data_IF_227038220715
#
_entry.id   IF_227038220715
#
_cell.length_a   1.000
_cell.length_b   1.000
_cell.length_c   1.000
_cell.angle_alpha   90.00
_cell.angle_beta   90.00
_cell.angle_gamma   90.00
#
_symmetry.space_group_name_H-M   'P 1'
#
loop_
_entity.id
_entity.type
_entity.pdbx_description
1 polymer ?
#
# COMPACT_ATOMS: atom_id res chain seq x y z
N UNK A 1 -14.53 2.19 -7.08
CA UNK A 1 -12.97 2.42 -6.80
C UNK A 1 -12.13 1.82 -7.60
N UNK A 2 -11.59 2.40 -8.50
CA UNK A 2 -10.88 1.52 -10.23
C UNK A 2 -11.34 0.23 -10.12
N UNK A 3 -12.33 0.21 -10.76
CA UNK A 3 -13.23 -0.63 -11.53
C UNK A 3 -13.14 -2.38 -10.45
N UNK A 4 -12.76 -2.36 -9.57
CA UNK A 4 -12.31 -3.30 -8.25
C UNK A 4 -14.10 -3.55 -7.10
N UNK A 5 -14.51 -4.69 -7.29
CA UNK A 5 -15.94 -4.56 -6.79
C UNK A 5 -15.91 -3.95 -5.30
N UNK A 6 -16.56 -3.40 -5.09
CA UNK A 6 -16.52 -2.99 -3.31
C UNK A 6 -16.57 -4.27 -2.40
N UNK A 7 -15.52 -4.15 -1.48
CA UNK A 7 -15.90 -5.10 -0.29
C UNK A 7 -17.20 -5.29 0.57
N UNK A 8 -18.07 -6.31 1.06
CA UNK A 8 -19.23 -6.28 1.52
C UNK A 8 -19.04 -5.47 3.45
N UNK A 9 -17.84 -5.64 3.68
CA UNK A 9 -17.42 -4.56 4.71
C UNK A 9 -17.42 -3.76 5.02
N UNK A 10 -16.90 -2.99 3.16
CA UNK A 10 -16.87 -1.36 3.10
C UNK A 10 -18.63 -1.02 3.09
N UNK A 11 -19.10 -1.50 2.00
CA UNK A 11 -20.97 -1.41 2.33
C UNK A 11 -21.20 -0.92 3.37
N UNK A 12 -21.00 -1.90 4.09
CA UNK A 12 -21.70 -1.50 5.74
C UNK A 12 -21.45 -0.31 6.10
N UNK A 13 -19.48 0.10 6.09
CA UNK A 13 -19.64 1.30 6.66
C UNK A 13 -19.70 2.13 5.82
N UNK A 14 -19.86 2.25 4.58
CA UNK A 14 -20.39 3.63 3.54
C UNK A 14 -22.22 3.84 4.63
N UNK A 15 -23.39 2.89 4.59
CA UNK A 15 -24.17 3.36 5.27
C UNK A 15 -23.91 3.93 6.90
N UNK A 16 -22.71 3.67 7.37
CA UNK A 16 -22.93 4.16 8.88
C UNK A 16 -22.12 5.68 8.24
N UNK A 17 -20.97 5.79 7.44
CA UNK A 17 -21.10 7.29 6.95
C UNK A 17 -21.67 7.77 6.77
N UNK A 18 -22.76 7.70 5.86
CA UNK A 18 -23.89 7.91 5.46
C UNK A 18 -24.53 9.00 6.03
N UNK A 19 -25.12 8.10 7.68
CA UNK A 19 -25.74 8.54 8.56
C UNK A 19 -24.28 9.59 9.87
N UNK A 20 -23.64 9.87 9.42
CA UNK A 20 -23.10 10.77 10.06
C UNK A 20 -23.01 12.57 9.84
N UNK A 21 -22.79 13.15 9.97
CA UNK A 21 -22.93 14.90 9.79
C UNK A 21 -22.03 14.90 9.05
N UNK A 22 -21.75 16.07 8.28
CA UNK A 22 -20.92 16.82 7.04
C UNK A 22 -19.46 17.08 8.25
N UNK A 23 -20.01 17.61 9.34
CA UNK A 23 -18.56 18.31 10.27
C UNK A 23 -17.84 16.90 10.68
N UNK A 24 -18.48 15.77 10.88
CA UNK A 24 -17.47 14.71 11.53
C UNK A 24 -16.85 14.01 10.41
N UNK A 25 -17.53 14.28 9.17
CA UNK A 25 -17.38 13.11 7.81
C UNK A 25 -15.58 13.97 7.57
N UNK A 26 -15.40 15.18 7.66
CA UNK A 26 -14.53 16.77 7.75
C UNK A 26 -13.49 16.35 8.31
N UNK A 27 -13.99 15.84 9.55
CA UNK A 27 -12.61 15.64 10.75
C UNK A 27 -12.62 14.28 10.07
N UNK A 28 -13.02 13.02 10.50
CA UNK A 28 -12.66 11.35 10.57
C UNK A 28 -11.66 11.70 8.87
N UNK A 29 -11.88 12.44 7.24
CA UNK A 29 -11.16 12.62 6.37
C UNK A 29 -9.77 13.05 7.03
N UNK A 30 -9.90 14.11 7.48
CA UNK A 30 -8.48 14.74 8.21
C UNK A 30 -7.74 14.16 8.64
N UNK A 31 -8.23 13.05 9.89
CA UNK A 31 -8.00 12.39 10.71
C UNK A 31 -6.89 10.94 9.67
N UNK A 32 -7.66 10.68 9.26
CA UNK A 32 -7.53 9.51 7.98
C UNK A 32 -6.00 9.82 7.12
N UNK A 33 -6.36 11.24 6.48
CA UNK A 33 -5.54 11.65 5.57
C UNK A 33 -4.01 12.07 6.73
N UNK A 34 -4.19 12.31 7.52
CA UNK A 34 -2.41 12.28 8.68
C UNK A 34 -2.42 11.24 8.96
N UNK A 35 -3.24 9.88 8.96
CA UNK A 35 -2.71 8.74 9.33
C UNK A 35 -1.85 8.33 8.02
N UNK A 36 -2.36 8.81 6.82
CA UNK A 36 -1.90 7.90 5.90
C UNK A 36 -0.16 8.43 4.99
N UNK A 37 -0.63 9.71 5.71
CA UNK A 37 0.97 10.48 5.43
C UNK A 37 1.60 10.60 6.55
N UNK A 38 1.70 9.73 7.65
CA UNK A 38 2.50 9.34 8.52
C UNK A 38 2.99 10.14 9.60
N UNK A 39 1.83 11.26 9.76
CA UNK A 39 1.92 11.88 10.86
C UNK A 39 1.34 11.41 12.01
N UNK A 40 1.57 12.18 13.10
CA UNK A 40 0.98 11.38 14.49
C UNK A 40 -0.43 11.37 14.44
N UNK A 41 -0.87 10.32 14.99
CA UNK A 41 -2.56 10.33 14.90
C UNK A 41 -3.02 11.39 16.16
N UNK A 42 -3.50 12.39 16.06
CA UNK A 42 -4.42 13.16 17.28
C UNK A 42 -5.15 12.36 17.65
N UNK A 43 -4.69 11.57 18.86
CA UNK A 43 -6.00 10.32 19.54
C UNK A 43 -7.04 11.64 20.56
N UNK A 44 -6.24 12.67 20.67
CA UNK A 44 -7.46 14.22 20.69
C UNK A 44 -8.69 13.94 20.38
N UNK A 45 -8.57 14.15 18.41
CA UNK A 45 -9.31 14.51 17.68
C UNK A 45 -10.27 12.72 17.82
N UNK A 46 -9.66 12.01 17.57
CA UNK A 46 -10.04 10.48 17.66
C UNK A 46 -11.60 10.65 18.66
N UNK A 47 -10.90 11.30 20.27
CA UNK A 47 -11.62 11.00 21.55
C UNK A 47 -13.21 11.90 21.10
N UNK A 48 -12.86 13.11 20.73
CA UNK A 48 -13.89 14.03 20.26
C UNK A 48 -14.88 13.55 19.33
N UNK A 49 -14.44 12.21 18.34
CA UNK A 49 -15.40 11.94 17.25
C UNK A 49 -16.19 10.89 17.90
N UNK A 50 -15.85 9.60 18.97
CA UNK A 50 -16.09 8.78 19.51
C UNK A 50 -17.37 9.70 20.48
N UNK A 51 -16.92 10.66 21.44
CA UNK A 51 -17.39 11.19 22.59
C UNK A 51 -18.99 11.95 22.07
N UNK A 52 -18.50 12.30 20.77
CA UNK A 52 -19.83 13.75 20.09
C UNK A 52 -20.96 12.42 19.64
N UNK A 53 -20.47 11.24 19.32
CA UNK A 53 -21.39 9.95 18.46
C UNK A 53 -21.66 9.21 19.10
N UNK A 54 -21.35 8.47 20.36
CA UNK A 54 -21.61 7.17 21.10
C UNK A 54 -21.58 6.30 20.16
N UNK A 55 -20.29 6.34 19.37
CA UNK A 55 -19.53 5.54 18.43
C UNK A 55 -18.52 4.76 19.35
N UNK A 56 -18.68 2.95 19.38
CA UNK A 56 -17.78 2.06 20.35
C UNK A 56 -16.84 2.23 18.99
N UNK A 57 -15.47 2.51 20.15
CA UNK A 57 -14.12 2.55 19.58
C UNK A 57 -14.15 1.36 18.41
N UNK A 58 -14.40 -0.20 18.42
CA UNK A 58 -14.57 -0.35 17.20
C UNK A 58 -15.04 -0.27 15.79
N UNK A 59 -15.96 0.24 16.66
CA UNK A 59 -16.90 0.82 14.98
C UNK A 59 -16.18 2.10 14.57
N UNK A 60 -15.91 3.08 15.47
CA UNK A 60 -14.88 4.11 14.77
C UNK A 60 -13.57 3.58 14.04
N UNK A 61 -12.52 2.85 14.55
CA UNK A 61 -11.70 1.91 13.47
C UNK A 61 -11.99 1.33 12.58
N UNK A 62 -13.42 0.46 12.41
CA UNK A 62 -14.22 0.47 10.79
C UNK A 62 -14.54 1.26 9.92
N UNK A 63 -14.79 2.42 10.65
CA UNK A 63 -15.31 4.09 10.18
C UNK A 63 -13.24 4.43 9.54
N UNK A 64 -12.34 4.23 10.14
CA UNK A 64 -11.29 4.95 9.99
C UNK A 64 -10.74 3.83 8.44
N UNK A 65 -10.90 2.51 8.74
CA UNK A 65 -10.29 1.99 7.78
C UNK A 65 -10.98 1.82 6.67
N UNK A 66 -12.61 1.93 6.87
CA UNK A 66 -13.41 2.51 5.22
C UNK A 66 -12.96 3.35 4.88
N UNK A 67 -12.72 4.95 5.47
CA UNK A 67 -12.10 6.37 4.19
C UNK A 67 -10.87 6.07 4.30
N UNK A 68 -10.17 5.13 4.57
CA UNK A 68 -8.50 4.87 4.28
C UNK A 68 -8.16 4.43 3.14
N UNK A 69 -9.25 3.14 3.01
CA UNK A 69 -9.40 2.37 2.03
C UNK A 69 -10.17 3.31 0.59
N UNK A 70 -10.99 4.16 0.85
CA UNK A 70 -10.98 4.97 -0.66
C UNK A 70 -10.11 6.02 -0.78
N UNK A 71 -9.00 6.49 0.27
CA UNK A 71 -8.16 7.18 -0.41
C UNK A 71 -7.38 6.50 -0.79
N UNK A 72 -6.61 5.10 -0.20
CA UNK A 72 -5.74 4.96 -0.92
C UNK A 72 -5.88 3.98 -2.00
N UNK A 73 -7.47 3.52 -2.55
CA UNK A 73 -7.90 2.66 -3.95
C UNK A 73 -8.02 4.02 -4.80
N UNK A 74 -8.31 5.33 -4.65
CA UNK A 74 -8.82 5.95 -5.34
C UNK A 74 -7.37 7.11 -5.47
N UNK A 75 -6.15 6.79 -4.95
CA UNK A 75 -5.13 7.56 -5.14
C UNK A 75 -4.16 6.23 -6.04
N UNK A 76 -4.34 5.57 -5.56
CA UNK A 76 -3.80 4.45 -6.25
C UNK A 76 -4.38 4.28 -7.52
N UNK A 77 -5.57 4.28 -8.28
CA UNK A 77 -6.05 3.93 -9.43
C UNK A 77 -5.69 5.04 -9.87
N UNK A 78 -5.10 6.32 -9.44
CA UNK A 78 -5.77 7.64 -10.31
C UNK A 78 -6.87 8.08 -10.48
N UNK A 79 -8.13 7.78 -10.27
CA UNK A 79 -9.24 7.99 -10.28
C UNK A 79 -9.35 9.17 -10.09
N UNK A 80 -10.42 10.10 -11.12
CA UNK A 80 -10.87 11.44 -11.10
C UNK A 80 -11.59 11.78 -10.00
N UNK A 81 -11.38 13.00 -9.91
CA UNK A 81 -12.57 13.56 -8.51
C UNK A 81 -14.13 13.64 -9.26
N UNK A 82 -14.19 13.97 -10.18
CA UNK A 82 -15.18 13.78 -10.88
C UNK A 82 -15.85 11.97 -10.65
N UNK A 83 -15.32 11.36 -10.90
CA UNK A 83 -15.65 9.92 -11.25
C UNK A 83 -15.82 9.06 -9.85
N UNK A 84 -14.59 9.73 -8.87
CA UNK A 84 -15.17 9.34 -7.31
C UNK A 84 -15.88 9.73 -6.41
N UNK A 85 -16.95 11.05 -6.67
CA UNK A 85 -17.57 11.56 -6.17
C UNK A 85 -18.83 10.73 -6.91
N UNK A 86 -18.93 10.34 -7.78
CA UNK A 86 -20.09 9.40 -8.66
C UNK A 86 -19.80 8.32 -8.11
N UNK A 87 -18.77 7.44 -7.79
CA UNK A 87 -18.76 6.04 -7.77
C UNK A 87 -19.32 6.04 -6.00
N UNK A 88 -18.77 7.13 -4.78
CA UNK A 88 -19.36 7.41 -3.71
C UNK A 88 -20.73 7.11 -3.56
N UNK A 89 -21.39 8.49 -4.04
CA UNK A 89 -22.85 8.66 -4.37
C UNK A 89 -23.26 7.35 -4.70
N UNK A 90 -22.72 6.40 -5.88
CA UNK A 90 -23.46 5.27 -6.26
C UNK A 90 -23.87 3.94 -5.10
N UNK A 91 -22.49 4.06 -4.10
CA UNK A 91 -22.65 3.13 -2.98
C UNK A 91 -23.55 4.10 -1.81
N UNK A 92 -23.70 5.08 -2.11
CA UNK A 92 -24.88 5.08 -1.06
C UNK A 92 -24.20 6.43 -0.43
N UNK A 93 -23.40 7.12 -0.08
CA UNK A 93 -22.72 8.51 0.22
C UNK A 93 -23.89 9.32 -0.08
N UNK A 94 -24.44 10.37 0.70
CA UNK A 94 -24.66 11.72 0.29
C UNK A 94 -23.64 12.51 -0.53
N UNK A 95 -24.48 13.51 -1.23
CA UNK A 95 -23.74 14.54 -2.05
C UNK A 95 -22.36 15.64 -1.31
N UNK A 96 -23.24 15.76 0.16
CA UNK A 96 -22.08 16.33 0.76
C UNK A 96 -21.00 15.46 0.92
N UNK A 97 -21.42 14.38 1.51
CA UNK A 97 -20.03 13.61 2.13
C UNK A 97 -18.58 13.48 0.75
N UNK A 98 -19.29 12.19 -0.11
CA UNK A 98 -18.50 12.95 -1.02
C UNK A 98 -17.91 13.92 -1.67
N UNK A 99 -18.41 14.75 -1.72
CA UNK A 99 -17.48 16.06 -1.94
C UNK A 99 -16.66 16.58 -1.28
N UNK A 100 -16.65 16.11 0.28
CA UNK A 100 -16.12 16.90 1.06
C UNK A 100 -14.62 15.31 0.57
N UNK A 101 -15.28 14.33 0.71
CA UNK A 101 -13.85 13.09 0.59
C UNK A 101 -13.20 13.81 -0.91
N UNK A 102 -13.80 13.75 -1.77
CA UNK A 102 -13.13 14.13 -2.95
C UNK A 102 -12.44 15.54 -3.26
N UNK A 103 -12.85 16.51 -2.46
CA UNK A 103 -11.62 17.69 -2.01
C UNK A 103 -10.33 17.18 -1.32
N UNK A 104 -10.35 16.71 0.05
CA UNK A 104 -9.10 15.66 0.44
C UNK A 104 -8.55 14.70 -0.55
N UNK A 105 -9.76 14.14 -1.14
CA UNK A 105 -8.45 13.35 -2.22
C UNK A 105 -7.90 13.76 -3.30
N UNK A 106 -8.72 14.83 -3.68
CA UNK A 106 -7.28 15.56 -4.93
C UNK A 106 -6.45 16.94 -4.22
N UNK A 107 -6.45 17.35 -2.83
CA UNK A 107 -5.60 18.02 -2.22
C UNK A 107 -4.01 16.85 -1.82
N UNK A 108 -4.71 16.10 -1.83
CA UNK A 108 -3.39 15.18 -0.88
C UNK A 108 -3.30 13.92 -1.58
N UNK A 109 -3.78 13.64 -3.57
CA UNK A 109 -3.47 12.38 -4.15
C UNK A 109 -2.24 12.37 -4.49
N UNK A 110 -1.36 13.40 -5.03
CA UNK A 110 -0.32 13.16 -4.97
C UNK A 110 0.85 12.87 -4.24
N UNK A 111 0.42 13.47 -2.69
CA UNK A 111 1.63 12.80 -1.36
C UNK A 111 1.12 11.04 -1.13
N UNK A 112 -0.14 11.05 -0.98
CA UNK A 112 -0.51 9.18 -0.69
C UNK A 112 0.27 8.49 -1.84
N UNK A 113 -0.28 8.93 -3.11
CA UNK A 113 0.50 8.64 -4.29
C UNK A 113 1.85 7.76 -4.34
N UNK A 114 2.53 8.67 -3.45
CA UNK A 114 3.70 8.80 -3.35
C UNK A 114 4.20 8.09 -2.09
N UNK A 115 3.63 8.82 -1.01
CA UNK A 115 4.04 7.41 0.24
C UNK A 115 3.10 5.86 -0.96
N UNK A 116 2.38 5.22 -1.29
CA UNK A 116 1.70 4.33 -1.48
C UNK A 116 2.94 3.76 -2.31
N UNK A 117 3.71 4.56 -3.63
CA UNK A 117 4.82 4.17 -4.16
C UNK A 117 6.12 3.97 -3.85
N UNK A 118 6.43 4.78 -2.52
CA UNK A 118 7.48 4.00 -1.63
C UNK A 118 6.55 3.04 -0.62
N UNK A 119 6.06 2.23 -0.34
CA UNK A 119 5.18 1.56 0.62
C UNK A 119 4.72 0.20 -0.35
N UNK A 120 4.77 0.46 -1.78
CA UNK A 120 4.69 -0.53 -3.11
C UNK A 120 5.62 -1.79 -2.94
N UNK A 121 5.25 -2.59 -2.81
CA UNK A 121 6.80 -3.51 -2.86
C UNK A 121 7.70 -3.75 -4.36
N UNK A 122 8.37 -2.44 -4.21
CA UNK A 122 9.78 -2.95 -4.80
C UNK A 122 10.34 -3.71 -4.95
N UNK A 123 10.44 -4.67 -5.83
CA UNK A 123 10.98 -6.38 -5.51
C UNK A 123 12.42 -5.50 -4.77
N UNK A 124 12.98 -6.43 -4.08
CA UNK A 124 13.87 -6.03 -3.68
C UNK A 124 15.39 -6.15 -4.59
N UNK A 125 16.30 -5.34 -4.74
CA UNK A 125 17.05 -4.63 -5.21
C UNK A 125 18.53 -5.61 -5.30
N UNK A 126 19.25 -6.42 -6.20
CA UNK A 126 20.20 -7.30 -5.83
C UNK A 126 21.16 -6.12 -6.01
N UNK A 127 21.70 -6.25 -4.26
CA UNK A 127 22.79 -5.03 -4.76
C UNK A 127 24.42 -6.17 -4.58
N UNK A 128 24.30 -6.80 -4.24
CA UNK A 128 25.63 -7.83 -4.29
C UNK A 128 25.52 -9.03 -4.46
N UNK A 129 26.42 -9.79 -5.08
CA UNK A 129 26.67 -10.80 -5.36
C UNK A 129 28.07 -11.50 -4.83
N UNK A 130 28.43 -12.45 -3.53
CA UNK A 130 30.15 -12.99 -3.70
C UNK A 130 29.88 -14.24 -3.35
N UNK A 131 30.54 -14.94 -3.93
CA UNK A 131 31.22 -16.17 -4.05
C UNK A 131 32.07 -16.19 -2.16
N UNK A 132 31.30 -16.93 -1.55
CA UNK A 132 32.63 -17.20 -0.28
C UNK A 132 33.93 -18.56 -0.71
N UNK A 133 35.04 -18.37 -0.43
CA UNK A 133 35.74 -19.46 -0.82
C UNK A 133 35.87 -20.23 0.61
N UNK A 134 35.55 -21.83 0.30
CA UNK A 134 35.31 -22.56 1.23
C UNK A 134 36.87 -22.81 1.79
N UNK A 135 36.93 -23.34 3.26
CA UNK A 135 37.83 -23.57 3.73
C UNK A 135 38.56 -24.96 3.53
N UNK A 136 37.64 -25.78 3.53
CA UNK A 136 37.97 -27.30 2.85
C UNK A 136 37.04 -27.23 1.65
N UNK A 137 37.71 -28.51 1.19
CA UNK A 137 37.25 -28.78 -0.25
C UNK A 137 35.61 -29.60 -0.22
N UNK A 138 34.82 -28.47 0.06
CA UNK A 138 33.42 -29.13 -0.11
C UNK A 138 32.94 -29.25 -1.49
N UNK A 139 31.95 -30.09 -1.92
CA UNK A 139 31.13 -30.39 -2.86
C UNK A 139 29.88 -29.00 -2.94
N UNK A 140 29.99 -28.24 -2.06
CA UNK A 140 29.40 -26.93 -2.37
C UNK A 140 29.54 -25.83 -2.43
N UNK A 141 29.31 -24.68 -3.21
CA UNK A 141 29.85 -23.28 -3.14
C UNK A 141 28.62 -22.58 -2.21
N UNK A 142 29.41 -21.59 -1.45
CA UNK A 142 28.67 -20.74 -0.65
C UNK A 142 28.59 -19.31 -1.21
N UNK A 143 27.16 -18.79 -1.69
CA UNK A 143 26.88 -17.72 -2.62
C UNK A 143 26.04 -16.68 -1.20
N UNK A 144 26.56 -15.66 -1.50
CA UNK A 144 26.16 -14.75 -0.71
C UNK A 144 25.16 -13.32 -1.28
N UNK A 145 24.36 -13.35 -1.36
CA UNK A 145 23.69 -12.25 -2.23
C UNK A 145 23.17 -10.78 -1.11
N UNK A 146 23.20 -10.02 -1.40
CA UNK A 146 22.85 -8.86 -0.50
C UNK A 146 21.58 -8.02 -1.17
N UNK A 147 20.48 -7.50 -0.87
CA UNK A 147 19.29 -7.48 -1.51
C UNK A 147 19.36 -6.12 -0.34
N UNK A 148 18.58 -4.83 -1.25
CA UNK A 148 17.82 -3.65 -0.52
C UNK A 148 16.62 -3.82 -0.89
N UNK A 149 15.71 -3.34 0.35
CA UNK A 149 14.15 -3.18 -0.02
C UNK A 149 14.22 -1.59 0.06
N UNK A 150 12.82 -1.19 -0.22
CA UNK A 150 12.37 -0.09 -0.56
C UNK A 150 12.80 1.05 1.04
N UNK A 151 12.80 0.31 2.06
CA UNK A 151 13.30 0.62 3.08
C UNK A 151 14.36 0.45 3.27
N UNK A 152 16.16 1.39 3.26
CA UNK A 152 17.43 1.25 2.84
C UNK A 152 18.15 -0.15 3.66
N UNK A 153 17.47 -0.71 4.91
CA UNK A 153 18.19 -2.13 4.68
C UNK A 153 18.60 -2.70 4.42
N UNK A 154 19.80 -3.03 4.11
CA UNK A 154 20.07 -4.18 3.53
C UNK A 154 20.38 -5.39 4.14
N UNK A 155 19.78 -6.68 3.31
CA UNK A 155 19.22 -7.60 3.87
C UNK A 155 20.41 -8.42 3.16
N UNK A 156 21.52 -9.57 4.17
CA UNK A 156 22.30 -10.47 3.61
C UNK A 156 21.59 -11.69 3.66
N UNK A 157 21.70 -12.76 2.35
CA UNK A 157 20.85 -14.26 2.01
C UNK A 157 22.08 -14.96 1.70
N UNK A 158 22.67 -15.99 2.57
CA UNK A 158 23.67 -16.99 2.46
C UNK A 158 23.56 -17.63 1.49
N UNK A 159 23.41 -18.50 0.69
CA UNK A 159 22.86 -19.91 0.12
C UNK A 159 23.67 -20.78 -0.15
N UNK A 160 23.58 -22.39 -0.01
CA UNK A 160 24.92 -23.39 -0.59
C UNK A 160 24.49 -24.44 -1.62
N UNK A 161 24.93 -23.55 -2.30
CA UNK A 161 24.42 -24.98 -3.61
C UNK A 161 25.25 -25.62 -4.44
N UNK A 162 25.29 -26.93 -4.68
CA UNK A 162 26.18 -27.66 -5.00
C UNK A 162 27.01 -27.88 -6.48
N UNK A 163 28.46 -27.74 -6.35
CA UNK A 163 28.96 -27.03 -7.55
C UNK A 163 28.65 -27.61 -8.81
N UNK A 164 28.07 -28.76 -9.19
CA UNK A 164 27.61 -29.49 -10.31
C UNK A 164 25.72 -28.44 -10.27
N UNK A 165 25.34 -27.86 -9.71
CA UNK A 165 24.05 -27.12 -10.36
C UNK A 165 24.06 -25.85 -10.09
N UNK A 166 25.45 -25.38 -9.92
CA UNK A 166 25.89 -23.61 -9.86
C UNK A 166 26.34 -23.97 -12.18
N UNK A 167 26.26 -24.67 -12.19
CA UNK A 167 26.78 -24.83 -14.16
C UNK A 167 25.10 -24.75 -14.67
N UNK A 168 24.13 -25.47 -13.98
CA UNK A 168 22.54 -25.24 -14.43
C UNK A 168 22.03 -24.42 -14.18
N UNK A 169 22.22 -23.58 -12.97
CA UNK A 169 21.60 -22.06 -12.71
C UNK A 169 22.20 -21.09 -13.74
N UNK A 170 23.88 -21.05 -13.99
CA UNK A 170 24.02 -20.44 -14.94
C UNK A 170 23.48 -20.03 -16.10
N UNK A 171 23.43 -21.57 -16.83
CA UNK A 171 22.81 -21.66 -18.44
C UNK A 171 21.52 -21.14 -18.20
N UNK A 172 20.39 -21.41 -16.90
CA UNK A 172 18.84 -20.93 -16.81
C UNK A 172 19.03 -19.38 -16.81
N UNK A 173 20.00 -18.71 -15.95
CA UNK A 173 20.21 -16.82 -16.05
C UNK A 173 20.23 -16.65 -17.54
N UNK A 174 21.30 -17.28 -17.98
CA UNK A 174 21.83 -16.35 -19.32
C UNK A 174 20.45 -16.67 -20.61
N UNK A 175 19.62 -17.93 -19.97
CA UNK A 175 18.30 -17.94 -20.72
C UNK A 175 17.35 -16.87 -20.38
N UNK A 176 17.01 -16.73 -18.98
CA UNK A 176 16.17 -15.62 -18.98
C UNK A 176 16.82 -14.16 -19.69
N UNK A 177 18.19 -13.83 -19.22
CA UNK A 177 18.63 -12.75 -19.57
C UNK A 177 18.19 -12.79 -21.34
N UNK A 178 18.58 -13.48 -21.80
CA UNK A 178 18.37 -13.87 -23.41
C UNK A 178 17.03 -13.06 -23.92
N UNK A 179 16.02 -13.62 -23.15
CA UNK A 179 14.30 -13.63 -23.03
C UNK A 179 13.88 -12.53 -22.21
N UNK A 180 14.36 -11.41 -21.55
CA UNK A 180 14.96 -10.16 -21.14
C UNK A 180 15.13 -9.05 -21.73
N UNK A 181 15.47 -9.31 -22.82
CA UNK A 181 16.56 -8.76 -24.12
C UNK A 181 15.65 -8.62 -25.20
N UNK A 182 15.06 -9.97 -25.69
CA UNK A 182 14.18 -9.97 -26.45
C UNK A 182 12.45 -8.90 -26.33
N UNK A 183 12.53 -9.03 -25.04
CA UNK A 183 11.09 -8.52 -24.76
C UNK A 183 11.46 -6.54 -24.31
N UNK A 184 12.70 -6.26 -24.58
CA UNK A 184 13.23 -5.01 -24.51
C UNK A 184 13.26 -4.39 -25.80
N UNK A 185 13.23 -5.16 -27.12
CA UNK A 185 13.01 -4.82 -27.79
C UNK A 185 11.76 -4.44 -28.96
#
# INVERSE_FOLDING_TARGET
>A
MGDVDCPEWLLAQIYNLSQMTSSKMKMLSQIVIKSITDQELDGEMLAKISQDSKIEINELKALIAAVQMIFKSSARNAVSAADLSNELQQLGLPREHSTIITKFHTDNAAQISTILTGQSLRLSRLSSVEVVPNEEPSPFAKIVFKTTSGDENEKETTLNISKDKLSEILAELKTVRTLMEQVSQ
#
